data_IF_348984664319
#
_entry.id   IF_348984664319
#
_cell.length_a   1.000
_cell.length_b   1.000
_cell.length_c   1.000
_cell.angle_alpha   90.00
_cell.angle_beta   90.00
_cell.angle_gamma   90.00
#
_symmetry.space_group_name_H-M   'P 1'
#
loop_
_entity.id
_entity.type
_entity.pdbx_description
1 polymer ?
#
# COMPACT_ATOMS: atom_id res chain seq x y z
N UNK A 1 12.50 6.86 4.42
CA UNK A 1 12.67 8.30 5.42
C UNK A 1 13.37 8.13 6.48
N UNK A 2 14.09 6.67 6.55
CA UNK A 2 15.48 6.85 6.99
C UNK A 2 17.01 7.10 6.59
N UNK A 3 16.75 7.84 5.72
CA UNK A 3 17.97 8.28 4.90
C UNK A 3 17.79 10.28 4.85
N UNK A 4 16.64 10.48 5.18
CA UNK A 4 16.65 11.92 5.24
C UNK A 4 17.99 12.61 5.74
N UNK A 5 19.17 13.54 4.92
CA UNK A 5 19.49 14.41 5.70
C UNK A 5 18.35 15.65 6.69
N UNK A 6 19.00 15.59 7.69
CA UNK A 6 18.15 16.64 8.79
C UNK A 6 18.19 17.99 8.34
N UNK A 7 19.65 18.56 7.88
CA UNK A 7 19.73 19.64 7.21
C UNK A 7 19.33 20.30 6.29
N UNK A 8 18.98 19.66 5.24
CA UNK A 8 18.28 19.57 3.81
C UNK A 8 17.00 19.31 4.27
N UNK A 9 16.55 18.77 4.85
CA UNK A 9 14.87 18.68 5.89
C UNK A 9 14.62 20.26 6.80
N UNK A 10 15.47 20.87 7.34
CA UNK A 10 15.68 21.94 8.13
C UNK A 10 15.60 23.22 7.16
N UNK A 11 16.33 23.14 6.12
CA UNK A 11 16.16 23.97 4.91
C UNK A 11 14.87 24.44 4.28
N UNK A 12 14.06 23.33 4.07
CA UNK A 12 12.82 23.05 3.71
C UNK A 12 12.11 23.28 4.15
N UNK A 13 12.09 23.30 5.41
CA UNK A 13 11.15 23.66 6.66
C UNK A 13 11.07 25.32 6.93
N UNK A 14 12.09 25.99 6.58
CA UNK A 14 12.47 27.40 7.15
C UNK A 14 11.64 27.85 5.85
N UNK A 15 11.64 27.10 5.04
CA UNK A 15 11.09 28.06 3.87
C UNK A 15 9.98 27.91 3.82
N UNK A 16 9.20 27.91 5.19
CA UNK A 16 7.43 27.62 5.08
C UNK A 16 7.05 28.07 6.64
N UNK A 17 8.22 27.69 7.40
CA UNK A 17 8.15 28.38 8.77
C UNK A 17 8.64 28.89 9.45
N UNK A 18 7.96 30.38 9.71
CA UNK A 18 8.75 30.82 9.96
C UNK A 18 9.01 31.51 11.80
N UNK A 19 8.30 30.37 12.17
CA UNK A 19 8.27 30.67 13.72
C UNK A 19 9.53 29.70 13.98
N UNK A 20 11.06 30.31 14.47
CA UNK A 20 11.33 29.87 15.40
C UNK A 20 11.51 28.51 16.15
N UNK A 21 10.48 28.88 17.20
CA UNK A 21 10.18 27.90 18.44
C UNK A 21 9.72 26.88 17.88
N UNK A 22 8.97 26.92 16.44
CA UNK A 22 8.22 25.68 15.87
C UNK A 22 9.53 24.83 15.33
N UNK A 23 9.75 25.74 14.81
CA UNK A 23 11.49 24.93 13.94
C UNK A 23 12.09 24.35 14.98
N UNK A 24 12.49 24.62 16.34
CA UNK A 24 13.33 24.34 17.30
C UNK A 24 12.39 23.11 17.79
N UNK A 25 11.16 22.86 17.91
CA UNK A 25 10.55 21.79 18.51
C UNK A 25 10.95 20.29 17.05
N UNK A 26 10.48 20.49 16.05
CA UNK A 26 10.89 19.79 15.14
C UNK A 26 12.36 19.17 15.34
N UNK A 27 13.09 20.10 15.02
CA UNK A 27 14.77 19.80 15.24
C UNK A 27 14.54 18.62 16.74
N UNK A 28 14.29 19.04 17.91
CA UNK A 28 14.44 18.25 18.83
C UNK A 28 13.63 16.99 19.00
N UNK A 29 12.82 16.50 17.93
CA UNK A 29 12.17 15.36 17.95
C UNK A 29 12.79 14.95 16.83
N UNK A 30 13.30 15.18 15.80
CA UNK A 30 14.13 14.41 14.99
C UNK A 30 15.33 13.76 15.74
N UNK A 31 15.91 14.68 16.40
CA UNK A 31 16.82 14.05 17.41
C UNK A 31 16.64 13.39 18.51
N UNK A 32 15.11 13.10 18.84
CA UNK A 32 14.89 12.10 19.96
C UNK A 32 15.56 10.76 19.58
N UNK A 33 15.90 10.29 21.40
CA UNK A 33 16.21 8.87 21.05
C UNK A 33 14.90 7.53 20.78
N UNK A 34 15.22 6.71 20.07
CA UNK A 34 14.44 5.58 19.66
C UNK A 34 15.27 4.70 20.25
N UNK A 35 13.84 4.34 21.14
CA UNK A 35 14.28 2.82 22.13
C UNK A 35 13.81 1.85 21.48
N UNK A 36 14.24 0.73 20.99
CA UNK A 36 13.98 -0.47 20.67
C UNK A 36 14.00 -1.42 21.81
N UNK A 37 13.10 -2.40 21.41
CA UNK A 37 13.13 -3.15 22.50
C UNK A 37 13.69 -4.42 22.25
N UNK A 38 14.73 -4.64 22.98
CA UNK A 38 16.07 -6.07 22.89
C UNK A 38 15.10 -6.87 23.63
N UNK A 39 14.76 -8.28 22.94
CA UNK A 39 14.64 -9.88 23.04
C UNK A 39 15.88 -10.01 24.11
N UNK A 40 15.61 -10.55 25.11
CA UNK A 40 16.57 -11.05 25.85
C UNK A 40 16.91 -9.76 26.91
N UNK A 41 16.14 -9.89 28.09
CA UNK A 41 16.62 -9.48 29.14
C UNK A 41 17.77 -8.28 29.11
N UNK A 42 18.14 -7.55 28.68
CA UNK A 42 18.76 -6.25 28.49
C UNK A 42 17.76 -5.73 28.11
N UNK A 43 17.91 -3.53 29.18
CA UNK A 43 17.15 -3.12 28.69
C UNK A 43 17.14 -2.85 27.37
N UNK A 44 16.33 -1.56 27.31
CA UNK A 44 15.60 -0.63 26.13
C UNK A 44 16.90 -0.12 25.02
N UNK A 45 17.36 -0.58 23.89
CA UNK A 45 19.00 0.23 23.37
C UNK A 45 18.25 1.61 22.70
N UNK A 46 19.05 2.51 23.27
CA UNK A 46 18.79 3.99 23.01
C UNK A 46 19.47 4.30 21.75
N UNK A 47 19.03 4.74 20.51
CA UNK A 47 19.54 5.02 19.35
C UNK A 47 19.21 6.52 19.09
N UNK A 48 20.40 7.26 18.81
CA UNK A 48 20.61 8.73 18.36
C UNK A 48 20.47 8.59 17.09
N UNK A 49 19.42 9.01 16.30
CA UNK A 49 19.25 8.85 14.79
C UNK A 49 20.25 10.39 14.24
N UNK A 50 20.54 10.69 13.41
CA UNK A 50 21.88 11.38 12.73
C UNK A 50 20.86 11.94 11.81
N UNK A 51 20.47 11.11 10.66
CA UNK A 51 19.36 11.10 9.38
C UNK A 51 18.19 10.44 9.56
N UNK A 52 16.90 10.83 8.94
CA UNK A 52 15.84 10.40 8.75
C UNK A 52 14.77 10.44 9.78
N UNK A 53 13.63 10.59 9.59
CA UNK A 53 12.23 10.61 10.45
C UNK A 53 12.32 9.14 10.75
N UNK A 54 11.46 9.51 12.54
CA UNK A 54 11.59 8.07 13.27
C UNK A 54 10.66 7.01 12.52
N UNK A 55 10.54 5.99 12.73
CA UNK A 55 9.21 5.09 12.17
C UNK A 55 8.85 5.60 13.23
N UNK A 56 7.21 5.18 12.71
CA UNK A 56 6.01 5.38 13.72
C UNK A 56 5.72 6.84 14.65
N UNK A 57 6.33 7.76 14.10
CA UNK A 57 6.36 9.15 14.84
C UNK A 57 5.05 9.66 13.82
N UNK A 58 3.99 10.59 14.69
CA UNK A 58 2.62 11.30 13.92
C UNK A 58 3.17 11.94 13.21
N UNK A 59 4.57 12.80 13.17
CA UNK A 59 4.59 13.95 12.21
C UNK A 59 5.73 13.38 10.73
N UNK A 60 5.93 12.59 10.66
CA UNK A 60 6.92 11.69 10.06
C UNK A 60 6.80 11.71 8.51
N UNK A 61 5.41 11.62 8.48
CA UNK A 61 5.09 10.97 6.62
C UNK A 61 4.92 13.01 6.59
N UNK A 62 4.01 14.05 7.30
CA UNK A 62 4.27 15.09 7.01
C UNK A 62 6.03 15.77 6.37
N UNK A 63 6.50 15.32 7.35
CA UNK A 63 8.16 15.54 6.84
C UNK A 63 8.89 15.08 5.86
N UNK A 64 8.55 14.03 5.63
CA UNK A 64 9.23 13.31 4.36
C UNK A 64 7.66 13.57 2.88
N UNK A 65 7.03 14.29 3.02
CA UNK A 65 6.16 14.74 2.32
C UNK A 65 6.79 16.10 1.56
N UNK A 66 7.02 16.75 2.41
CA UNK A 66 7.57 18.65 3.12
C UNK A 66 8.96 18.35 1.40
N UNK A 67 10.04 17.63 2.13
CA UNK A 67 11.46 17.05 1.64
C UNK A 67 10.76 16.70 0.26
N UNK A 68 9.91 15.52 -0.08
CA UNK A 68 9.86 14.90 -0.99
C UNK A 68 9.44 16.38 -2.23
N UNK A 69 8.80 16.83 -1.69
CA UNK A 69 7.77 18.07 -2.49
C UNK A 69 9.14 18.96 -3.52
N UNK A 70 10.08 18.89 -3.41
CA UNK A 70 10.90 19.51 -3.85
C UNK A 70 11.13 18.61 -5.09
N UNK A 71 11.28 17.36 -4.93
CA UNK A 71 11.44 16.26 -6.14
C UNK A 71 9.85 16.95 -6.88
N UNK A 72 8.81 17.23 -6.55
CA UNK A 72 7.91 16.97 -7.50
C UNK A 72 7.62 18.24 -8.27
N UNK A 73 8.38 19.75 -7.81
CA UNK A 73 8.14 20.52 -8.33
C UNK A 73 9.23 21.14 -8.97
N UNK A 74 10.00 20.71 -8.80
CA UNK A 74 11.53 20.55 -9.90
C UNK A 74 11.04 19.24 -11.39
N UNK A 75 10.42 18.47 -11.08
CA UNK A 75 9.68 17.29 -11.91
C UNK A 75 9.25 18.62 -12.97
N UNK A 76 7.73 19.25 -12.45
CA UNK A 76 6.95 19.97 -13.15
C UNK A 76 7.38 21.35 -13.54
N UNK A 77 8.15 21.45 -13.27
CA UNK A 77 9.10 23.06 -13.44
C UNK A 77 9.04 22.74 -15.10
N UNK A 78 9.62 24.11 -15.52
CA UNK A 78 9.53 24.31 -17.08
C UNK A 78 10.60 24.00 -17.84
N UNK A 79 11.73 23.21 -17.36
CA UNK A 79 13.10 22.67 -17.15
C UNK A 79 13.10 20.98 -17.11
N UNK A 80 11.56 20.57 -16.40
CA UNK A 80 11.34 19.48 -16.06
C UNK A 80 11.06 18.77 -17.22
N UNK A 81 10.74 17.52 -16.59
CA UNK A 81 10.47 15.85 -17.78
C UNK A 81 9.06 16.19 -18.32
N UNK A 82 8.10 16.77 -17.04
CA UNK A 82 7.21 17.45 -18.31
C UNK A 82 7.18 18.18 -19.02
N UNK A 83 7.84 18.97 -19.42
CA UNK A 83 7.78 19.96 -20.18
C UNK A 83 8.86 19.11 -21.58
N UNK A 84 9.91 18.21 -21.70
CA UNK A 84 10.54 18.28 -22.48
C UNK A 84 10.45 16.10 -22.70
N UNK A 85 9.53 15.40 -21.95
CA UNK A 85 9.62 13.95 -21.80
C UNK A 85 7.97 13.69 -22.02
N UNK A 86 7.44 14.70 -21.93
CA UNK A 86 5.53 14.56 -21.93
C UNK A 86 5.44 13.83 -20.80
N UNK A 87 5.78 13.64 -19.80
CA UNK A 87 5.70 12.66 -18.65
C UNK A 87 5.04 13.30 -17.46
N UNK A 88 4.51 12.33 -16.72
CA UNK A 88 3.25 12.51 -15.89
C UNK A 88 4.15 11.77 -14.55
N UNK A 89 4.43 12.72 -13.19
CA UNK A 89 4.55 12.27 -11.95
C UNK A 89 3.49 11.93 -10.80
N UNK A 90 2.93 10.18 -10.51
CA UNK A 90 2.12 10.19 -9.49
C UNK A 90 2.65 9.96 -8.44
N UNK A 91 3.10 10.52 -7.26
CA UNK A 91 3.47 9.88 -6.35
C UNK A 91 2.81 10.28 -5.14
N UNK A 92 2.77 9.05 -4.23
CA UNK A 92 2.03 9.09 -2.82
C UNK A 92 3.15 8.19 -1.51
N UNK A 93 3.27 9.49 -0.83
CA UNK A 93 4.80 9.25 0.07
C UNK A 93 5.97 9.19 -1.20
N UNK A 94 6.82 7.60 -0.46
CA UNK A 94 7.88 7.95 -0.98
C UNK A 94 7.81 6.54 -2.32
N UNK A 95 6.36 6.23 -2.76
CA UNK A 95 6.10 5.44 -3.49
C UNK A 95 5.88 6.32 -5.20
N UNK A 96 6.40 6.20 -6.49
CA UNK A 96 5.96 6.93 -7.25
C UNK A 96 5.88 6.33 -8.66
N UNK A 97 5.01 6.91 -9.39
CA UNK A 97 5.39 6.26 -10.91
C UNK A 97 5.38 7.46 -11.89
N UNK A 98 6.01 7.18 -12.57
CA UNK A 98 6.19 8.51 -13.88
C UNK A 98 5.76 7.84 -14.75
N UNK A 99 4.46 8.15 -15.74
CA UNK A 99 3.83 8.12 -16.99
C UNK A 99 4.88 8.83 -18.17
N UNK A 100 5.53 8.17 -19.30
CA UNK A 100 6.05 8.87 -20.22
C UNK A 100 5.63 8.15 -21.54
N UNK A 101 5.19 9.10 -22.74
CA UNK A 101 4.82 8.99 -24.09
C UNK A 101 6.15 7.70 -24.64
N UNK A 102 7.45 8.49 -24.54
CA UNK A 102 8.41 8.26 -24.80
C UNK A 102 9.41 7.55 -23.38
N UNK A 103 9.74 6.42 -23.67
CA UNK A 103 10.87 6.39 -22.67
C UNK A 103 12.87 6.35 -23.42
N UNK A 104 13.08 7.55 -22.54
CA UNK A 104 14.59 7.80 -22.67
C UNK A 104 15.34 7.45 -21.58
N UNK A 105 16.68 7.60 -21.74
CA UNK A 105 17.43 7.32 -20.37
C UNK A 105 17.53 8.59 -19.40
N UNK A 106 17.23 9.85 -20.16
CA UNK A 106 17.20 10.95 -19.72
C UNK A 106 16.25 10.96 -18.80
N UNK A 107 14.68 10.39 -18.65
CA UNK A 107 14.64 10.35 -17.54
C UNK A 107 14.52 9.83 -16.16
N UNK A 108 15.51 8.89 -16.20
CA UNK A 108 16.32 7.71 -15.51
C UNK A 108 17.36 8.79 -14.84
N UNK A 109 18.19 9.58 -15.33
CA UNK A 109 19.10 10.13 -14.93
C UNK A 109 18.89 10.94 -14.63
N UNK A 110 17.75 12.35 -14.81
CA UNK A 110 17.16 13.00 -14.18
C UNK A 110 16.45 12.59 -12.74
N UNK A 111 15.78 11.12 -13.15
CA UNK A 111 15.46 11.10 -11.81
C UNK A 111 16.48 10.78 -10.30
N UNK A 112 17.63 10.03 -11.07
CA UNK A 112 18.69 9.23 -10.10
C UNK A 112 19.51 10.80 -9.72
N UNK A 113 19.95 12.04 -10.57
CA UNK A 113 20.48 12.98 -10.09
C UNK A 113 19.66 14.05 -8.89
N UNK A 114 18.25 14.19 -9.28
CA UNK A 114 17.57 14.69 -8.22
C UNK A 114 17.18 14.17 -6.83
N UNK A 115 17.25 12.75 -7.21
CA UNK A 115 17.24 11.49 -5.67
C UNK A 115 18.39 11.53 -5.23
N UNK A 116 19.20 10.93 -5.82
CA UNK A 116 20.45 10.71 -5.23
C UNK A 116 21.32 11.85 -5.02
N UNK A 117 21.75 12.80 -6.05
CA UNK A 117 22.72 13.59 -5.72
C UNK A 117 22.11 14.56 -4.95
N UNK A 118 20.74 14.71 -4.92
CA UNK A 118 20.70 16.33 -4.98
C UNK A 118 20.16 16.58 -3.63
N UNK A 119 19.06 15.51 -3.60
CA UNK A 119 17.99 15.00 -2.56
C UNK A 119 19.09 14.15 -1.75
N UNK A 120 20.10 13.39 -1.82
CA UNK A 120 20.89 12.69 -0.85
C UNK A 120 19.73 10.81 -0.62
N UNK A 121 18.83 10.66 -1.30
CA UNK A 121 18.05 9.88 -0.78
C UNK A 121 18.83 8.77 -1.57
N UNK A 122 18.39 7.47 -1.48
CA UNK A 122 18.84 6.32 -2.49
C UNK A 122 17.20 5.43 -2.81
N UNK A 123 17.51 5.68 -4.36
CA UNK A 123 16.60 4.70 -4.77
C UNK A 123 16.76 3.08 -4.49
N UNK A 124 15.07 2.47 -4.34
CA UNK A 124 15.44 0.84 -4.28
C UNK A 124 15.59 0.39 -5.43
N UNK A 125 16.72 0.06 -6.22
CA UNK A 125 16.69 -0.26 -7.46
C UNK A 125 15.99 -1.54 -7.78
N UNK A 126 16.15 -2.64 -6.90
CA UNK A 126 15.38 -3.51 -6.92
C UNK A 126 13.73 -4.13 -7.06
N UNK A 127 13.20 -2.50 -6.59
CA UNK A 127 11.90 -2.72 -6.88
C UNK A 127 11.14 -1.30 -8.29
N UNK A 128 12.74 -0.24 -8.42
CA UNK A 128 12.58 0.69 -9.78
C UNK A 128 13.07 -0.15 -10.93
N UNK A 129 11.38 -0.32 -11.94
CA UNK A 129 11.84 -0.96 -12.95
C UNK A 129 10.88 0.01 -13.80
N UNK A 130 11.69 0.05 -15.37
CA UNK A 130 10.79 0.62 -16.40
C UNK A 130 9.97 -0.85 -17.02
N UNK A 131 8.70 -0.02 -17.46
CA UNK A 131 7.95 -1.07 -18.41
C UNK A 131 7.27 -0.72 -19.25
N UNK A 132 7.08 -1.34 -20.27
CA UNK A 132 6.61 -1.07 -21.75
C UNK A 132 4.83 -1.55 -21.47
N UNK A 133 3.89 -0.70 -21.63
CA UNK A 133 2.38 -1.17 -21.16
C UNK A 133 1.90 -1.44 -22.75
N UNK A 134 2.61 -1.05 -23.83
CA UNK A 134 2.09 -1.17 -25.15
C UNK A 134 2.83 -2.47 -25.37
N UNK A 135 3.70 -3.09 -24.72
CA UNK A 135 4.20 -4.61 -25.01
C UNK A 135 3.51 -6.08 -24.31
N UNK A 136 2.39 -5.52 -23.92
CA UNK A 136 2.23 -5.73 -22.26
C UNK A 136 2.47 -6.22 -21.18
N UNK A 137 3.25 -5.50 -21.02
CA UNK A 137 3.76 -5.02 -19.87
C UNK A 137 2.66 -4.36 -18.65
N UNK A 138 3.09 -4.71 -17.31
CA UNK A 138 2.21 -4.51 -16.11
C UNK A 138 3.05 -4.36 -15.10
N UNK A 139 2.19 -3.36 -13.98
CA UNK A 139 3.01 -2.88 -12.93
C UNK A 139 2.11 -2.45 -11.96
N UNK A 140 2.72 -3.05 -10.61
CA UNK A 140 1.80 -2.57 -9.46
C UNK A 140 2.02 -1.18 -8.81
N UNK A 141 0.80 -0.83 -8.17
CA UNK A 141 1.16 0.33 -7.72
C UNK A 141 -0.38 0.46 -6.65
N UNK A 142 -0.11 1.05 -5.36
CA UNK A 142 -0.86 0.96 -4.70
C UNK A 142 -1.45 -0.12 -4.23
N UNK A 143 -1.67 -1.22 -4.68
CA UNK A 143 -2.24 -2.29 -4.63
C UNK A 143 -2.98 -2.66 -5.31
N UNK A 144 -2.97 -1.98 -6.33
CA UNK A 144 -3.41 -1.89 -8.08
C UNK A 144 -2.56 -2.98 -8.98
N UNK A 145 -3.11 -3.59 -9.85
CA UNK A 145 -1.87 -4.15 -11.08
C UNK A 145 -2.66 -3.31 -12.41
N UNK A 146 -1.89 -2.25 -13.11
CA UNK A 146 -2.07 -1.55 -14.08
C UNK A 146 -2.03 -2.45 -15.45
N UNK A 147 -2.76 -2.46 -16.67
CA UNK A 147 -2.06 -3.09 -17.89
C UNK A 147 -3.13 -2.88 -19.19
N UNK A 148 -2.46 -2.80 -19.81
CA UNK A 148 -3.31 -3.03 -21.34
C UNK A 148 -3.74 -4.47 -21.35
N UNK A 149 -5.42 -4.69 -21.63
CA UNK A 149 -6.34 -5.43 -21.52
C UNK A 149 -6.67 -5.62 -23.66
N UNK A 150 -6.91 -6.77 -24.36
CA UNK A 150 -7.48 -6.55 -25.45
C UNK A 150 -9.12 -6.53 -25.16
N UNK A 151 -10.11 -5.45 -26.05
CA UNK A 151 -11.44 -5.64 -25.82
C UNK A 151 -11.94 -7.14 -25.71
N UNK A 152 -13.35 -6.73 -25.08
CA UNK A 152 -13.79 -8.67 -24.41
C UNK A 152 -14.69 -8.77 -25.83
N UNK A 153 -15.13 -7.91 -26.51
CA UNK A 153 -15.73 -8.23 -27.33
C UNK A 153 -14.95 -8.38 -29.27
N UNK A 154 -14.06 -8.35 -28.58
CA UNK A 154 -12.34 -8.68 -29.61
C UNK A 154 -12.52 -7.59 -30.79
N UNK A 155 -12.60 -6.27 -30.66
CA UNK A 155 -12.48 -5.36 -30.84
C UNK A 155 -10.37 -5.03 -31.24
N UNK A 156 -10.23 -4.70 -32.10
CA UNK A 156 -8.65 -4.61 -32.03
C UNK A 156 -7.96 -3.23 -31.08
N UNK A 157 -8.92 -2.12 -30.35
CA UNK A 157 -8.21 -1.58 -29.30
C UNK A 157 -8.01 -2.34 -27.86
N UNK A 158 -7.20 -1.88 -27.33
CA UNK A 158 -6.68 -2.04 -25.91
C UNK A 158 -7.29 -1.15 -25.09
N UNK A 159 -7.74 -1.60 -24.08
CA UNK A 159 -7.72 -0.74 -22.74
C UNK A 159 -7.39 -0.94 -21.66
N UNK A 160 -7.00 0.33 -20.90
CA UNK A 160 -5.87 0.33 -19.48
C UNK A 160 -6.97 -0.36 -18.56
N UNK A 161 -6.61 -1.44 -18.17
CA UNK A 161 -6.87 -2.56 -16.94
C UNK A 161 -6.52 -2.61 -15.57
N UNK A 162 -7.12 -1.81 -14.68
CA UNK A 162 -7.00 -1.41 -13.77
C UNK A 162 -7.63 -2.54 -12.61
N UNK A 163 -6.65 -3.50 -12.06
CA UNK A 163 -7.41 -4.60 -10.75
C UNK A 163 -6.41 -4.79 -9.50
N UNK A 164 -7.38 -5.10 -8.82
CA UNK A 164 -6.90 -5.73 -7.36
C UNK A 164 -5.05 -6.29 -8.13
N UNK A 165 -4.39 -6.22 -6.96
CA UNK A 165 -3.06 -7.02 -7.35
C UNK A 165 -2.98 -8.57 -6.73
N UNK A 166 -2.27 -9.13 -7.39
CA UNK A 166 -2.02 -10.52 -6.70
C UNK A 166 -1.90 -10.99 -5.20
N UNK A 167 -0.83 -9.76 -5.08
CA UNK A 167 -0.24 -9.25 -3.43
C UNK A 167 -1.56 -8.92 -2.54
N UNK A 168 -2.37 -7.93 -3.49
CA UNK A 168 -3.15 -7.95 -2.42
C UNK A 168 -4.37 -8.34 -2.11
N UNK A 169 -4.85 -9.40 -3.18
CA UNK A 169 -5.59 -10.61 -3.02
C UNK A 169 -4.75 -11.19 -1.82
N UNK A 170 -3.70 -11.69 -2.08
CA UNK A 170 -3.12 -12.88 -1.18
C UNK A 170 -3.34 -12.17 0.39
N UNK A 171 -2.72 -11.08 0.59
CA UNK A 171 -2.70 -10.19 1.77
C UNK A 171 -4.11 -10.12 2.34
N UNK A 172 -5.34 -10.24 1.84
CA UNK A 172 -6.68 -10.31 1.95
C UNK A 172 -7.12 -11.72 2.13
N UNK A 173 -6.37 -12.29 1.75
CA UNK A 173 -6.74 -14.45 2.12
C UNK A 173 -6.43 -14.89 2.82
N UNK A 174 -4.88 -13.99 3.01
CA UNK A 174 -4.18 -14.18 4.50
C UNK A 174 -4.87 -13.84 5.84
N UNK A 175 -5.53 -12.32 6.04
CA UNK A 175 -6.21 -12.14 7.03
C UNK A 175 -7.71 -12.86 7.06
N UNK A 176 -7.69 -13.42 6.41
CA UNK A 176 -9.62 -14.03 6.52
C UNK A 176 -9.28 -15.07 6.90
N UNK A 177 -7.90 -15.93 6.41
CA UNK A 177 -7.35 -17.11 7.17
C UNK A 177 -7.18 -17.27 9.03
N UNK A 178 -6.62 -15.80 9.33
CA UNK A 178 -6.34 -15.72 10.16
C UNK A 178 -7.23 -14.84 11.13
N UNK A 179 -8.53 -14.69 10.47
CA UNK A 179 -9.95 -14.32 11.40
C UNK A 179 -10.48 -15.69 11.37
N UNK A 180 -10.04 -16.67 10.87
CA UNK A 180 -11.14 -17.75 10.80
C UNK A 180 -10.12 -18.94 10.72
N UNK A 181 -9.27 -18.52 12.16
CA UNK A 181 -8.22 -19.67 12.48
C UNK A 181 -8.82 -20.18 13.66
N UNK A 182 -8.75 -21.38 14.36
CA UNK A 182 -8.79 -22.63 15.52
C UNK A 182 -9.06 -21.94 16.83
N UNK A 183 -7.64 -20.90 16.86
CA UNK A 183 -7.82 -19.65 17.99
C UNK A 183 -8.79 -19.55 18.37
N UNK A 184 -9.95 -18.95 17.30
CA UNK A 184 -10.91 -18.01 17.66
C UNK A 184 -11.96 -18.82 17.49
N UNK A 185 -12.20 -20.32 17.74
CA UNK A 185 -13.07 -21.11 18.18
C UNK A 185 -14.17 -20.87 19.42
N UNK A 186 -13.50 -20.14 20.31
CA UNK A 186 -14.79 -19.73 21.46
C UNK A 186 -15.59 -18.37 21.27
N UNK A 187 -15.26 -17.87 19.88
CA UNK A 187 -15.65 -16.44 19.73
C UNK A 187 -17.21 -16.95 18.86
N UNK A 188 -18.16 -16.22 19.07
CA UNK A 188 -19.74 -16.89 18.51
C UNK A 188 -19.53 -16.30 17.06
N UNK A 189 -20.13 -17.43 16.26
CA UNK A 189 -20.36 -17.34 14.66
C UNK A 189 -20.59 -16.00 13.81
N UNK A 190 -22.28 -14.62 14.72
CA UNK A 190 -22.40 -13.90 14.50
C UNK A 190 -21.08 -12.87 14.56
N UNK A 191 -20.79 -12.59 15.79
CA UNK A 191 -19.18 -12.00 16.13
C UNK A 191 -18.17 -12.00 14.95
N UNK A 192 -17.95 -13.31 14.51
CA UNK A 192 -16.94 -13.53 13.71
C UNK A 192 -17.26 -12.92 12.27
N UNK A 193 -18.58 -13.05 11.81
CA UNK A 193 -19.02 -12.78 10.49
C UNK A 193 -19.04 -11.17 10.57
N UNK A 194 -19.54 -10.60 11.75
CA UNK A 194 -19.51 -9.11 11.80
C UNK A 194 -18.18 -8.68 11.88
N UNK A 195 -16.93 -9.03 12.69
CA UNK A 195 -15.55 -8.96 11.73
C UNK A 195 -15.05 -9.23 10.05
N UNK A 196 -15.51 -10.67 9.80
CA UNK A 196 -15.04 -10.82 8.45
C UNK A 196 -16.27 -9.54 7.29
N UNK A 197 -16.95 -9.13 8.16
CA UNK A 197 -17.81 -8.15 6.80
C UNK A 197 -17.37 -6.27 7.01
N UNK A 198 -16.74 -6.47 8.51
CA UNK A 198 -16.22 -5.14 8.56
C UNK A 198 -14.70 -5.10 7.85
N UNK A 199 -13.92 -6.27 7.97
CA UNK A 199 -12.81 -6.61 6.99
C UNK A 199 -12.87 -6.31 5.43
N UNK A 200 -14.09 -6.88 4.62
CA UNK A 200 -14.37 -7.29 3.38
C UNK A 200 -15.08 -6.11 3.44
N UNK A 201 -15.77 -4.99 4.04
CA UNK A 201 -16.36 -4.13 3.48
C UNK A 201 -15.03 -2.81 3.34
N UNK A 202 -14.20 -2.88 3.87
CA UNK A 202 -13.10 -1.95 4.29
C UNK A 202 -12.20 -2.45 2.54
N UNK A 203 -12.03 -3.87 2.60
CA UNK A 203 -10.99 -4.04 1.26
C UNK A 203 -12.06 -3.89 -0.50
N UNK A 204 -13.47 -4.02 0.02
CA UNK A 204 -14.55 -4.23 -1.08
C UNK A 204 -14.34 -2.09 -1.19
N UNK A 205 -14.56 -1.31 -0.17
CA UNK A 205 -14.52 -0.09 -0.34
C UNK A 205 -13.33 0.22 -1.35
N UNK A 206 -11.93 0.14 -0.87
CA UNK A 206 -10.68 0.18 -1.14
C UNK A 206 -10.53 0.12 -2.82
N UNK A 207 -10.76 -1.19 -3.36
CA UNK A 207 -10.79 -1.58 -4.72
C UNK A 207 -12.68 -1.59 -5.33
N UNK A 208 -12.91 -0.23 -5.04
CA UNK A 208 -13.86 -0.38 -5.99
C UNK A 208 -14.01 0.16 -7.30
N UNK A 209 -12.57 0.75 -7.66
CA UNK A 209 -12.43 1.43 -8.44
C UNK A 209 -12.18 0.05 -9.77
N UNK A 210 -11.87 0.97 -11.36
CA UNK A 210 -11.17 -0.35 -12.32
C UNK A 210 -12.55 -1.55 -12.00
N UNK A 211 -11.48 -3.05 -12.33
CA UNK A 211 -12.23 -4.14 -12.93
C UNK A 211 -12.55 -5.12 -11.62
N UNK A 212 -12.85 -5.23 -10.47
CA UNK A 212 -12.63 -5.78 -8.96
C UNK A 212 -13.39 -6.81 -9.08
N UNK A 213 -14.06 -6.98 -10.18
CA UNK A 213 -15.33 -8.38 -10.14
C UNK A 213 -14.70 -9.59 -10.11
N UNK A 214 -13.19 -9.91 -10.73
CA UNK A 214 -13.20 -11.24 -10.46
C UNK A 214 -12.21 -11.72 -9.37
N UNK A 215 -11.54 -10.62 -8.87
CA UNK A 215 -10.37 -10.56 -7.54
C UNK A 215 -11.96 -10.69 -6.32
N UNK A 216 -12.94 -10.21 -6.09
CA UNK A 216 -14.40 -10.30 -5.49
C UNK A 216 -14.67 -11.81 -5.51
N UNK A 217 -14.80 -12.14 -6.89
CA UNK A 217 -15.59 -13.55 -7.10
C UNK A 217 -14.70 -14.40 -6.24
N UNK A 218 -12.69 -14.38 -6.18
CA UNK A 218 -11.98 -14.85 -5.40
C UNK A 218 -12.67 -15.01 -4.06
N UNK A 219 -12.05 -13.51 -3.45
CA UNK A 219 -12.51 -13.58 -2.11
C UNK A 219 -13.55 -14.36 -1.85
N UNK A 220 -14.89 -13.92 -1.93
CA UNK A 220 -16.21 -14.39 -1.67
C UNK A 220 -16.38 -16.21 -1.51
N UNK A 221 -15.31 -16.58 -2.78
CA UNK A 221 -15.21 -18.12 -2.83
C UNK A 221 -14.29 -18.84 -1.28
N UNK A 222 -12.93 -17.82 -1.41
CA UNK A 222 -12.26 -18.21 -0.01
C UNK A 222 -13.07 -17.86 1.64
N UNK A 223 -13.61 -16.65 1.59
CA UNK A 223 -14.37 -16.59 2.99
C UNK A 223 -15.56 -17.79 3.04
N UNK A 224 -16.39 -18.42 2.02
CA UNK A 224 -17.08 -19.71 1.91
C UNK A 224 -16.74 -20.59 2.48
N UNK A 225 -15.56 -20.94 1.74
CA UNK A 225 -14.30 -21.65 1.94
C UNK A 225 -13.69 -22.16 3.53
N UNK A 226 -12.96 -20.91 3.96
CA UNK A 226 -12.80 -20.25 5.03
C UNK A 226 -13.69 -21.25 6.07
N UNK A 227 -14.92 -20.12 5.98
CA UNK A 227 -16.38 -20.41 7.48
C UNK A 227 -16.69 -21.84 7.30
N UNK A 228 -16.67 -22.68 5.95
CA UNK A 228 -16.79 -24.08 5.92
C UNK A 228 -16.17 -25.09 7.01
N UNK A 229 -14.80 -24.44 6.66
CA UNK A 229 -13.87 -24.95 7.20
C UNK A 229 -14.00 -24.98 8.60
N UNK A 230 -14.20 -23.49 9.15
CA UNK A 230 -14.09 -23.38 10.34
C UNK A 230 -15.43 -23.82 11.35
N UNK A 231 -16.37 -23.83 10.43
CA UNK A 231 -17.76 -24.72 11.18
C UNK A 231 -17.44 -26.27 11.60
N UNK A 232 -17.05 -26.59 10.40
CA UNK A 232 -16.96 -28.08 10.22
C UNK A 232 -15.97 -28.72 11.74
N UNK A 233 -14.53 -27.63 11.55
CA UNK A 233 -13.78 -28.26 12.40
C UNK A 233 -13.76 -27.47 13.93
N UNK A 234 -14.87 -26.82 14.18
CA UNK A 234 -15.20 -26.53 15.69
C UNK A 234 -15.46 -27.26 16.78
N UNK A 235 -15.94 -28.15 16.50
CA UNK A 235 -16.29 -29.16 17.71
C UNK A 235 -16.15 -30.62 16.78
N UNK A 236 -16.06 -31.89 18.00
CA UNK A 236 -16.19 -33.38 17.48
C UNK A 236 -17.01 -33.66 16.56
N UNK A 237 -18.39 -32.91 16.89
CA UNK A 237 -19.47 -33.20 15.90
C UNK A 237 -19.41 -31.85 14.93
N UNK A 238 -19.27 -32.48 13.93
CA UNK A 238 -19.04 -31.70 12.27
C UNK A 238 -20.63 -31.11 12.07
N UNK A 239 -20.28 -29.87 12.72
CA UNK A 239 -21.57 -29.09 11.70
C UNK A 239 -22.07 -29.43 10.47
N UNK A 240 -23.48 -29.30 10.41
CA UNK A 240 -23.94 -29.53 9.25
C UNK A 240 -25.19 -28.66 8.70
N UNK A 241 -25.77 -28.15 7.63
CA UNK A 241 -26.54 -27.12 8.03
C UNK A 241 -27.92 -28.17 8.05
N UNK A 242 -29.04 -27.23 8.64
CA UNK A 242 -30.32 -27.90 8.59
C UNK A 242 -30.81 -28.74 7.19
N UNK A 243 -31.48 -29.85 7.15
CA UNK A 243 -32.24 -30.33 5.86
C UNK A 243 -32.67 -29.41 4.62
N UNK A 244 -31.87 -29.23 3.45
CA UNK A 244 -32.57 -28.47 2.84
C UNK A 244 -31.75 -27.15 2.57
N UNK A 245 -30.94 -27.00 3.46
CA UNK A 245 -30.38 -25.31 3.70
C UNK A 245 -28.52 -25.58 3.36
N UNK A 246 -28.27 -24.72 2.27
CA UNK A 246 -26.91 -24.89 1.95
C UNK A 246 -25.79 -24.13 2.51
N UNK A 247 -24.65 -24.10 2.77
CA UNK A 247 -23.83 -23.31 3.97
C UNK A 247 -24.04 -21.95 3.34
N UNK A 248 -24.46 -21.30 1.91
CA UNK A 248 -24.29 -20.30 1.72
C UNK A 248 -25.62 -19.57 2.36
N UNK A 249 -26.81 -19.78 1.93
CA UNK A 249 -27.95 -19.73 2.52
C UNK A 249 -27.79 -19.96 4.52
N UNK A 250 -26.74 -20.72 4.97
CA UNK A 250 -26.73 -20.47 6.18
C UNK A 250 -25.60 -19.57 7.13
N UNK A 251 -24.89 -18.94 6.04
CA UNK A 251 -23.83 -17.55 5.83
C UNK A 251 -24.68 -16.26 5.26
N UNK A 252 -25.54 -16.36 4.57
CA UNK A 252 -26.43 -15.26 4.41
C UNK A 252 -27.23 -14.71 5.84
N UNK A 253 -28.35 -16.09 6.33
CA UNK A 253 -28.89 -16.38 7.25
C UNK A 253 -28.22 -15.41 9.16
N UNK A 254 -26.83 -16.41 8.96
CA UNK A 254 -25.78 -15.16 10.03
C UNK A 254 -25.25 -14.00 9.12
N UNK A 255 -25.72 -13.37 8.31
CA UNK A 255 -25.62 -11.93 8.10
C UNK A 255 -24.09 -11.70 7.54
N UNK A 256 -23.85 -12.95 7.17
CA UNK A 256 -22.24 -12.67 5.59
C UNK A 256 -22.96 -11.57 4.49
N UNK A 257 -21.82 -11.01 4.39
CA UNK A 257 -22.02 -9.69 2.96
C UNK A 257 -20.78 -10.23 2.25
N UNK A 258 -21.25 -10.64 0.83
CA UNK A 258 -20.47 -10.40 -0.19
C UNK A 258 -19.69 -9.39 -0.56
N UNK A 259 -18.75 -9.18 -1.67
CA UNK A 259 -18.16 -8.13 -1.79
C UNK A 259 -18.60 -7.82 -3.36
#
# INVERSE_FOLDING_TARGET
>A
FDTIPHNKLMACLRMRISDRKVLRLIKMWLRAPVSEETFKGRGPKLTYPKQGTPQGGVISPLLANIYLHWFDKVFHDKDGPVQWANATLVRYADDFVILAKYQGCQIQEFVEDRIERWLGLEINREKTRIVNLKEGGSFDFLGYTFRYKNDLLGRPWKYLCMEPSKKAIQKEKDAIKEGTNRKWNWMPIPEMVKKLNRQLGGWGNYFSVGYPRKARRQINCFVRERLTKHLQKRSQRRYRPSEGTSFYATFEKLGLKYL
#
